data_IF_632329707132
#
_entry.id   IF_632329707132
#
_cell.length_a   1.000
_cell.length_b   1.000
_cell.length_c   1.000
_cell.angle_alpha   90.00
_cell.angle_beta   90.00
_cell.angle_gamma   90.00
#
_symmetry.space_group_name_H-M   'P 1'
#
loop_
_entity.id
_entity.type
_entity.pdbx_description
1 polymer ?
#
# COMPACT_ATOMS: atom_id res chain seq x y z
N UNK A 1 -23.49 25.48 2.08
CA UNK A 1 -22.32 26.07 1.93
C UNK A 1 -21.15 25.21 3.19
N UNK A 2 -21.20 24.21 2.77
CA UNK A 2 -20.16 22.96 3.10
C UNK A 2 -19.02 23.29 3.86
N UNK A 3 -18.64 23.96 4.75
CA UNK A 3 -17.48 24.29 5.32
C UNK A 3 -16.57 23.14 4.82
N UNK A 4 -15.52 23.22 4.10
CA UNK A 4 -14.12 22.00 3.88
C UNK A 4 -13.53 21.66 5.25
N UNK A 5 -13.92 20.69 5.88
CA UNK A 5 -13.17 20.83 7.29
C UNK A 5 -11.31 20.13 6.44
N UNK A 6 -10.62 21.55 6.97
CA UNK A 6 -9.21 21.55 6.61
C UNK A 6 -9.01 20.19 7.18
N UNK A 7 -8.75 18.92 6.46
CA UNK A 7 -8.26 17.78 7.92
C UNK A 7 -7.12 17.80 8.26
N UNK A 8 -6.43 18.99 7.96
CA UNK A 8 -5.01 18.83 8.78
C UNK A 8 -4.57 20.55 9.11
N UNK A 9 -4.49 21.02 9.86
CA UNK A 9 -4.55 22.55 9.83
C UNK A 9 -3.27 22.81 9.70
N UNK A 10 -2.90 24.15 9.24
CA UNK A 10 -1.17 24.77 8.66
C UNK A 10 -0.72 25.29 9.68
N UNK A 11 0.43 25.48 10.24
CA UNK A 11 1.24 25.58 11.18
C UNK A 11 2.94 26.46 10.76
N UNK A 12 3.50 27.24 11.16
CA UNK A 12 5.01 27.66 10.91
C UNK A 12 5.65 26.24 11.39
N UNK A 13 7.16 25.95 10.52
CA UNK A 13 8.21 25.16 11.13
C UNK A 13 8.03 25.36 12.10
N UNK A 14 8.53 27.03 12.85
CA UNK A 14 9.14 27.07 14.03
C UNK A 14 8.22 27.39 14.95
N UNK A 15 6.65 27.45 15.19
CA UNK A 15 5.58 27.22 15.89
C UNK A 15 5.12 25.79 16.25
N UNK A 16 5.91 24.96 15.24
CA UNK A 16 6.05 23.61 15.27
C UNK A 16 7.28 22.86 16.00
N UNK A 17 7.79 23.42 16.20
CA UNK A 17 9.45 23.25 17.22
C UNK A 17 10.69 22.95 15.43
N UNK A 18 10.52 23.47 14.36
CA UNK A 18 11.19 23.06 13.52
C UNK A 18 12.00 23.89 12.87
N UNK A 19 13.11 24.25 12.60
CA UNK A 19 13.70 24.97 11.75
C UNK A 19 13.52 24.96 9.79
N UNK A 20 13.42 26.05 9.93
CA UNK A 20 13.13 26.42 8.48
C UNK A 20 13.97 25.79 7.67
N UNK A 21 15.40 26.00 8.11
CA UNK A 21 16.27 25.74 7.36
C UNK A 21 16.85 24.36 6.91
N UNK A 22 16.09 23.29 7.70
CA UNK A 22 16.01 21.81 7.75
C UNK A 22 15.10 21.59 6.56
N UNK A 23 13.76 22.24 5.95
CA UNK A 23 13.30 22.10 4.95
C UNK A 23 13.99 22.78 3.52
N UNK A 24 14.49 23.77 3.90
CA UNK A 24 15.19 24.28 2.43
C UNK A 24 16.81 23.42 2.66
N UNK A 25 17.39 22.60 3.57
CA UNK A 25 18.58 21.94 3.01
C UNK A 25 17.86 20.62 2.52
N UNK A 26 16.67 20.11 2.68
CA UNK A 26 15.80 18.85 2.16
C UNK A 26 15.76 19.48 0.40
N UNK A 27 15.16 20.42 0.63
CA UNK A 27 14.66 20.64 -0.96
C UNK A 27 16.31 20.68 -2.14
N UNK A 28 17.12 21.67 -1.33
CA UNK A 28 18.34 21.70 -1.78
C UNK A 28 18.73 20.15 -2.57
N UNK A 29 18.70 19.37 -1.26
CA UNK A 29 19.44 17.94 -1.78
C UNK A 29 18.51 17.17 -2.64
N UNK A 30 17.17 17.11 -2.50
CA UNK A 30 16.39 16.78 -3.91
C UNK A 30 16.90 17.18 -5.05
N UNK A 31 16.51 18.62 -5.03
CA UNK A 31 17.09 18.73 -6.45
C UNK A 31 18.80 18.58 -6.94
N UNK A 32 19.90 18.88 -5.88
CA UNK A 32 21.32 18.08 -5.93
C UNK A 32 21.24 16.83 -6.14
N UNK A 33 20.21 15.74 -6.14
CA UNK A 33 20.43 14.71 -6.94
C UNK A 33 19.76 13.98 -7.91
N UNK A 34 18.89 15.30 -8.66
CA UNK A 34 17.68 15.27 -9.80
C UNK A 34 16.75 14.81 -9.41
N UNK A 35 16.39 14.42 -8.18
CA UNK A 35 14.48 14.05 -7.43
C UNK A 35 13.57 14.38 -8.87
N UNK A 36 13.35 13.73 -9.58
CA UNK A 36 11.88 14.26 -10.22
C UNK A 36 10.63 14.04 -9.17
N UNK A 37 10.88 15.36 -8.09
CA UNK A 37 9.26 15.28 -7.41
C UNK A 37 8.55 15.95 -7.52
N UNK A 38 7.51 15.23 -7.74
CA UNK A 38 5.66 15.58 -7.69
C UNK A 38 5.07 16.40 -6.64
N UNK A 39 5.58 16.29 -5.62
CA UNK A 39 5.05 16.90 -4.37
C UNK A 39 5.61 16.12 -2.93
N UNK A 40 6.00 17.45 -2.45
CA UNK A 40 5.94 17.27 -0.62
C UNK A 40 5.37 17.67 0.34
N UNK A 41 4.66 16.88 1.20
CA UNK A 41 4.01 17.11 2.17
C UNK A 41 4.46 16.92 3.82
N UNK A 42 4.84 17.95 4.62
CA UNK A 42 5.36 17.70 6.33
C UNK A 42 4.60 18.18 7.13
N UNK A 43 4.36 17.17 7.79
CA UNK A 43 3.21 17.10 8.99
C UNK A 43 3.66 16.74 10.18
N UNK A 44 4.00 17.52 11.10
CA UNK A 44 4.84 17.57 12.57
C UNK A 44 3.63 17.87 13.11
N UNK A 45 3.27 17.14 14.84
CA UNK A 45 2.58 17.09 15.49
C UNK A 45 0.85 17.61 15.40
N UNK A 46 0.59 16.77 14.13
CA UNK A 46 -0.93 16.83 13.52
C UNK A 46 -0.63 18.58 12.44
N UNK A 47 0.43 19.27 12.03
CA UNK A 47 -0.12 20.79 11.55
C UNK A 47 0.76 20.19 10.26
N UNK A 48 0.85 20.49 9.14
CA UNK A 48 1.19 20.96 7.77
C UNK A 48 2.12 22.01 8.43
N UNK A 49 3.59 21.74 8.35
CA UNK A 49 4.68 22.47 8.28
C UNK A 49 5.69 23.18 7.05
N UNK A 50 5.37 22.38 5.83
CA UNK A 50 5.70 22.43 4.62
C UNK A 50 4.74 22.06 3.47
N UNK A 51 4.38 22.25 2.47
CA UNK A 51 4.15 21.55 1.46
C UNK A 51 4.34 22.45 -0.06
N UNK A 52 4.23 21.48 -0.98
CA UNK A 52 4.87 22.34 -2.31
C UNK A 52 4.40 21.56 -3.33
N UNK A 53 4.26 21.99 -4.59
CA UNK A 53 3.83 20.92 -5.88
C UNK A 53 4.55 21.19 -6.85
N UNK A 54 5.57 20.59 -7.83
CA UNK A 54 6.46 21.15 -8.80
C UNK A 54 5.36 20.98 -9.84
N UNK A 55 5.48 21.92 -10.97
CA UNK A 55 4.85 21.88 -12.13
C UNK A 55 5.17 20.81 -13.05
N UNK A 56 3.89 19.89 -13.58
CA UNK A 56 2.12 20.65 -13.66
C UNK A 56 1.39 20.22 -12.56
N UNK A 57 2.28 19.54 -11.19
CA UNK A 57 1.70 19.07 -10.49
C UNK A 57 1.08 20.18 -9.65
N UNK A 58 -0.11 19.68 -9.08
CA UNK A 58 -0.94 20.30 -7.87
C UNK A 58 -1.66 19.51 -6.99
N UNK A 59 -2.06 20.48 -6.07
CA UNK A 59 -2.99 19.96 -4.73
C UNK A 59 -3.86 18.90 -5.19
N UNK A 60 -4.62 19.54 -5.91
CA UNK A 60 -5.77 18.74 -6.50
C UNK A 60 -5.71 17.65 -7.41
N UNK A 61 -4.46 17.14 -8.31
CA UNK A 61 -4.32 16.48 -9.39
C UNK A 61 -4.34 15.16 -8.36
N UNK A 62 -5.02 14.31 -8.95
CA UNK A 62 -4.73 13.09 -8.89
C UNK A 62 -3.76 12.16 -9.05
N UNK A 63 -3.01 11.40 -7.91
CA UNK A 63 -1.73 10.14 -8.38
C UNK A 63 -1.78 9.01 -8.31
N UNK A 64 -1.35 8.22 -9.03
CA UNK A 64 -1.05 6.78 -8.98
C UNK A 64 -0.73 6.42 -7.62
N UNK A 65 -1.38 6.46 -6.43
CA UNK A 65 -1.00 5.38 -5.14
C UNK A 65 0.02 4.21 -5.41
N UNK A 66 -0.09 3.36 -6.61
CA UNK A 66 0.87 1.93 -6.41
C UNK A 66 0.44 1.76 -5.22
N UNK A 67 2.05 0.71 -4.48
CA UNK A 67 1.85 -0.09 -3.23
C UNK A 67 1.33 1.03 -2.02
N UNK A 68 0.82 2.05 -2.25
CA UNK A 68 0.48 2.70 -1.09
C UNK A 68 -1.41 2.20 -1.29
N UNK A 69 -1.76 2.18 -1.95
CA UNK A 69 -3.06 1.04 -1.74
C UNK A 69 -2.87 0.28 -0.80
N UNK A 70 -1.72 -0.38 -0.66
CA UNK A 70 -1.84 -1.98 0.23
C UNK A 70 -1.70 -1.31 1.64
N UNK A 71 -1.87 0.01 2.19
CA UNK A 71 -2.16 0.32 3.52
C UNK A 71 -3.36 0.49 3.50
N UNK A 72 -4.19 1.06 2.47
CA UNK A 72 -5.63 1.42 2.52
C UNK A 72 -6.55 -0.08 3.04
N UNK A 73 -5.74 -1.25 2.05
CA UNK A 73 -6.18 -2.68 1.99
C UNK A 73 -6.03 -2.94 3.47
N UNK A 74 -5.09 -2.49 3.93
CA UNK A 74 -4.54 -3.58 5.42
C UNK A 74 -5.83 -2.61 6.48
N UNK A 75 -6.07 -1.32 6.33
CA UNK A 75 -7.01 -0.57 7.19
C UNK A 75 -8.44 -1.51 6.97
N UNK A 76 -8.79 -1.96 5.35
CA UNK A 76 -10.00 -2.27 5.48
C UNK A 76 -10.30 -3.37 5.81
N UNK A 77 -9.34 -4.28 5.81
CA UNK A 77 -9.17 -5.86 6.46
C UNK A 77 -8.95 -5.76 8.06
N UNK A 78 -8.44 -4.85 8.83
CA UNK A 78 -8.49 -4.35 10.27
C UNK A 78 -9.56 -4.28 10.89
N UNK A 79 -10.40 -3.61 9.62
CA UNK A 79 -12.27 -2.94 10.25
C UNK A 79 -12.72 -4.26 10.20
N UNK A 80 -12.76 -5.28 9.03
CA UNK A 80 -13.45 -6.41 8.92
C UNK A 80 -13.51 -7.27 10.07
N UNK A 81 -11.64 -7.57 10.59
CA UNK A 81 -11.40 -8.41 11.63
C UNK A 81 -12.14 -7.32 12.99
N UNK A 82 -12.34 -6.11 13.11
CA UNK A 82 -13.04 -5.26 14.55
C UNK A 82 -14.47 -5.66 14.26
N UNK A 83 -15.09 -6.12 13.21
CA UNK A 83 -16.45 -6.35 13.19
C UNK A 83 -16.77 -7.86 13.03
N UNK A 84 -15.68 -8.71 13.28
CA UNK A 84 -15.87 -10.13 14.01
C UNK A 84 -16.49 -11.00 12.40
N UNK A 85 -16.43 -10.40 11.28
CA UNK A 85 -15.81 -10.79 9.65
C UNK A 85 -15.29 -11.78 9.56
N UNK A 86 -13.96 -11.72 9.80
CA UNK A 86 -12.76 -12.78 9.68
C UNK A 86 -11.69 -12.64 11.13
N UNK A 87 -10.48 -13.47 11.00
CA UNK A 87 -9.55 -13.47 12.09
C UNK A 87 -8.39 -13.47 11.06
N UNK A 88 -7.35 -13.22 11.86
CA UNK A 88 -6.14 -13.01 10.92
C UNK A 88 -5.15 -14.50 10.63
N UNK A 89 -6.01 -15.54 11.42
CA UNK A 89 -5.84 -16.84 11.72
C UNK A 89 -6.73 -17.66 10.45
N UNK A 90 -7.19 -17.31 10.10
CA UNK A 90 -8.45 -17.97 9.24
C UNK A 90 -7.78 -18.12 7.59
N UNK A 91 -7.94 -19.08 7.64
CA UNK A 91 -7.81 -19.63 6.31
C UNK A 91 -8.39 -19.30 5.01
N UNK A 92 -7.20 -18.48 4.14
CA UNK A 92 -7.90 -17.66 2.82
C UNK A 92 -8.58 -19.04 2.24
N UNK A 93 -8.56 -20.03 2.14
CA UNK A 93 -9.68 -21.10 1.54
C UNK A 93 -11.16 -20.81 1.96
N UNK A 94 -11.02 -21.15 3.38
CA UNK A 94 -12.17 -20.72 3.72
C UNK A 94 -13.15 -19.02 3.82
N UNK A 95 -12.33 -18.06 3.41
CA UNK A 95 -12.99 -17.14 3.82
C UNK A 95 -13.26 -16.53 2.43
N UNK A 96 -12.70 -17.41 1.24
CA UNK A 96 -12.82 -17.26 -0.31
C UNK A 96 -13.11 -18.45 -0.78
N UNK A 97 -14.21 -18.99 -0.73
CA UNK A 97 -14.53 -20.44 -1.24
C UNK A 97 -14.36 -20.62 -2.61
N UNK A 98 -15.26 -19.89 -3.14
CA UNK A 98 -15.77 -19.78 -4.28
C UNK A 98 -14.96 -19.23 -5.38
N UNK A 99 -13.27 -18.75 -4.83
CA UNK A 99 -12.31 -18.29 -5.54
C UNK A 99 -11.14 -19.60 -5.06
N UNK A 100 -11.20 -20.66 -4.95
CA UNK A 100 -10.12 -21.58 -5.03
C UNK A 100 -10.39 -22.66 -6.45
N UNK A 101 -8.71 -22.73 -6.73
CA UNK A 101 -8.96 -23.79 -7.73
C UNK A 101 -8.86 -24.92 -7.26
N UNK A 102 -9.25 -25.68 -8.30
CA UNK A 102 -9.46 -27.42 -8.39
C UNK A 102 -8.23 -27.89 -7.95
N UNK A 103 -6.72 -27.60 -8.57
CA UNK A 103 -5.70 -27.93 -8.30
C UNK A 103 -4.56 -27.46 -7.36
N UNK A 104 -5.23 -26.24 -6.20
CA UNK A 104 -4.69 -25.93 -5.01
C UNK A 104 -3.55 -26.58 -4.28
N UNK A 105 -2.60 -26.41 -4.54
CA UNK A 105 -1.32 -27.03 -3.16
C UNK A 105 -1.36 -27.54 -2.16
N UNK A 106 -1.09 -28.11 -1.00
CA UNK A 106 -1.17 -28.24 0.35
C UNK A 106 -0.59 -26.54 1.17
N UNK A 107 0.47 -26.26 0.38
CA UNK A 107 0.95 -24.69 0.74
C UNK A 107 -0.39 -23.97 1.03
N UNK A 108 -0.84 -23.79 -0.32
CA UNK A 108 -2.05 -22.72 -0.92
C UNK A 108 -3.34 -23.00 0.00
N UNK A 109 -3.63 -24.31 0.56
CA UNK A 109 -4.34 -24.47 1.89
C UNK A 109 -4.49 -24.33 2.97
N UNK A 110 -2.96 -24.01 3.15
CA UNK A 110 -2.86 -23.43 4.93
C UNK A 110 -2.33 -21.98 4.94
N UNK A 111 -2.54 -21.23 3.89
CA UNK A 111 -2.48 -19.88 3.75
C UNK A 111 -3.66 -18.98 4.45
N UNK A 112 -2.95 -18.03 5.11
CA UNK A 112 -4.13 -17.16 6.60
C UNK A 112 -4.10 -15.95 6.11
N UNK A 113 -5.05 -15.70 6.19
CA UNK A 113 -5.36 -13.88 6.55
C UNK A 113 -3.86 -13.16 6.95
N UNK A 114 -3.36 -13.33 8.03
CA UNK A 114 -1.87 -12.93 8.32
C UNK A 114 -0.76 -13.11 7.17
N UNK A 115 -1.09 -14.07 6.27
CA UNK A 115 0.32 -14.70 5.74
C UNK A 115 -0.02 -13.38 4.28
N UNK A 116 -0.86 -12.80 4.47
CA UNK A 116 -1.72 -11.90 2.85
C UNK A 116 -0.90 -10.90 3.47
N UNK A 117 -1.31 -10.20 4.62
CA UNK A 117 -1.02 -8.65 5.12
C UNK A 117 0.51 -8.76 5.48
N UNK A 118 1.44 -9.90 5.76
CA UNK A 118 2.55 -9.57 6.00
C UNK A 118 3.58 -9.95 4.87
N UNK A 119 2.92 -10.33 3.68
CA UNK A 119 3.88 -10.60 2.52
C UNK A 119 4.41 -11.78 2.54
N UNK A 120 3.87 -12.95 3.28
CA UNK A 120 4.65 -14.25 3.62
C UNK A 120 4.36 -15.46 3.09
N UNK A 121 3.08 -15.10 2.13
CA UNK A 121 2.37 -15.87 0.92
C UNK A 121 3.54 -17.21 0.14
N UNK A 122 4.86 -16.49 0.36
CA UNK A 122 6.04 -17.32 -0.52
C UNK A 122 5.87 -17.38 -1.79
N UNK A 123 4.95 -16.68 -2.92
CA UNK A 123 5.39 -15.90 -4.38
C UNK A 123 6.92 -15.63 -3.98
N UNK A 124 7.97 -16.42 -5.44
CA UNK A 124 9.59 -15.92 -5.20
C UNK A 124 9.34 -14.06 -6.08
N UNK A 125 8.56 -14.38 -7.37
CA UNK A 125 8.32 -13.46 -8.44
C UNK A 125 7.20 -12.84 -8.35
N UNK A 126 7.19 -11.47 -9.40
CA UNK A 126 5.30 -11.41 -8.97
C UNK A 126 5.08 -12.25 -10.28
N UNK A 127 3.80 -12.72 -9.39
CA UNK A 127 2.81 -13.46 -10.44
C UNK A 127 1.99 -13.02 -10.78
N UNK A 128 1.90 -11.75 -11.00
CA UNK A 128 0.48 -11.03 -11.51
C UNK A 128 0.48 -11.60 -13.20
N UNK A 129 1.16 -11.69 -13.40
CA UNK A 129 1.13 -11.56 -15.11
C UNK A 129 0.61 -13.16 -15.36
N UNK A 130 1.13 -13.57 -14.62
CA UNK A 130 1.01 -15.30 -14.64
C UNK A 130 -0.05 -15.70 -14.22
N UNK A 131 -0.49 -15.28 -13.09
CA UNK A 131 -2.27 -15.09 -12.66
C UNK A 131 -3.23 -14.93 -13.52
N UNK A 132 -3.09 -13.69 -14.24
CA UNK A 132 -4.04 -13.44 -15.34
C UNK A 132 -4.17 -14.29 -16.82
N UNK A 133 -3.23 -15.05 -16.64
CA UNK A 133 -2.94 -16.07 -17.81
C UNK A 133 -3.36 -17.14 -17.91
N UNK A 134 -3.46 -17.48 -16.02
CA UNK A 134 -4.12 -18.62 -15.57
C UNK A 134 -5.79 -18.39 -15.77
N UNK A 135 -6.04 -17.72 -15.12
CA UNK A 135 -7.61 -17.02 -15.07
C UNK A 135 -7.52 -15.89 -15.34
N UNK A 136 -8.12 -15.48 -16.87
CA UNK A 136 -8.33 -14.08 -16.92
C UNK A 136 -9.58 -13.38 -16.52
N UNK A 137 -10.90 -14.13 -16.23
CA UNK A 137 -11.66 -13.62 -15.53
C UNK A 137 -11.65 -13.47 -13.58
N UNK A 138 -10.78 -14.50 -13.27
CA UNK A 138 -10.56 -14.53 -11.72
C UNK A 138 -9.45 -14.77 -11.35
N UNK A 139 -8.73 -13.33 -11.19
CA UNK A 139 -7.39 -12.77 -10.68
C UNK A 139 -7.35 -13.66 -9.28
N UNK A 140 -7.87 -13.69 -8.08
CA UNK A 140 -7.93 -14.23 -6.76
C UNK A 140 -7.92 -15.47 -7.29
N UNK A 141 -8.11 -16.44 -7.93
CA UNK A 141 -8.20 -18.37 -8.09
C UNK A 141 -6.58 -18.24 -9.19
N UNK A 142 -6.00 -16.72 -9.69
CA UNK A 142 -5.47 -17.31 -10.99
C UNK A 142 -4.19 -16.96 -9.86
N UNK A 143 -4.13 -15.93 -9.03
CA UNK A 143 -2.93 -15.64 -8.17
C UNK A 143 -2.59 -17.12 -7.16
N UNK A 144 -3.74 -17.90 -6.74
CA UNK A 144 -3.83 -18.97 -6.01
C UNK A 144 -2.98 -20.22 -6.48
N UNK A 145 -3.28 -20.22 -7.50
CA UNK A 145 -2.62 -21.16 -8.98
C UNK A 145 -1.35 -21.03 -9.18
N UNK A 146 -0.82 -20.29 -9.12
CA UNK A 146 0.66 -19.99 -8.76
C UNK A 146 1.42 -20.42 -7.72
N UNK A 147 2.38 -21.49 -8.13
CA UNK A 147 3.22 -21.72 -7.36
C UNK A 147 3.84 -21.00 -6.35
N UNK A 148 3.32 -21.56 -4.76
CA UNK A 148 3.76 -20.90 -3.32
C UNK A 148 5.29 -21.82 -2.61
N UNK A 149 6.42 -20.93 -2.46
CA UNK A 149 7.27 -21.95 -2.35
C UNK A 149 7.61 -21.58 -0.65
N UNK A 150 7.69 -22.55 0.61
CA UNK A 150 7.80 -21.76 1.61
C UNK A 150 8.47 -20.40 2.34
N UNK A 151 7.83 -20.24 4.05
CA UNK A 151 8.43 -18.89 4.35
C UNK A 151 9.30 -18.26 3.95
N UNK A 152 9.45 -17.30 3.17
CA UNK A 152 10.16 -16.20 2.83
C UNK A 152 9.65 -15.01 2.49
N UNK A 153 9.69 -13.80 3.09
CA UNK A 153 8.83 -12.11 2.74
C UNK A 153 9.92 -11.51 2.10
N UNK A 154 8.41 -11.51 0.83
CA UNK A 154 9.10 -10.65 -0.54
C UNK A 154 7.50 -9.32 -0.87
N UNK A 155 8.54 -8.34 -1.24
CA UNK A 155 7.43 -7.58 -1.25
C UNK A 155 7.22 -7.52 -3.13
N UNK A 156 6.30 -8.25 -3.58
CA UNK A 156 5.77 -8.39 -5.19
C UNK A 156 5.43 -6.77 -5.41
N UNK A 157 7.05 -6.30 -5.81
CA UNK A 157 6.94 -5.07 -7.08
C UNK A 157 7.32 -5.86 -7.93
N UNK A 158 6.83 -5.60 -9.67
CA UNK A 158 7.04 -5.55 -10.86
C UNK A 158 6.64 -3.57 -10.93
N UNK A 159 7.64 -2.78 -10.47
CA UNK A 159 7.48 -1.49 -11.35
C UNK A 159 8.76 -1.40 -12.06
N UNK A 160 9.09 -2.20 -13.95
CA UNK A 160 9.29 -1.49 -14.68
C UNK A 160 8.96 -0.39 -15.37
#
# INVERSE_FOLDING_TARGET
>A
MTSQRTLLPRSTPAASGMSSRSITALLDRLEALSVECHSIMVVRHGHVVAEGWWAPYSAERPHFLYSLTKSFTSVAVGLAIADGLLSLDDRVVDVLPDHVPDDISEQGRRLTVHHLLSMTAGHRTDSLAEAWRLEPGDLVKGCRSTPTRGRRRRRGTSCR
#
